data_IF_604221604480
#
_entry.id   IF_604221604480
#
_cell.length_a   1.000
_cell.length_b   1.000
_cell.length_c   1.000
_cell.angle_alpha   90.00
_cell.angle_beta   90.00
_cell.angle_gamma   90.00
#
_symmetry.space_group_name_H-M   'P 1'
#
loop_
_entity.id
_entity.type
_entity.pdbx_description
1 polymer ?
#
# COMPACT_ATOMS: atom_id res chain seq x y z
N UNK A 1 3.81 34.88 26.65
CA UNK A 1 3.38 34.99 25.26
C UNK A 1 3.66 33.24 25.26
N UNK A 2 3.22 32.13 25.51
CA UNK A 2 3.37 30.79 25.30
C UNK A 2 2.88 30.54 23.19
N UNK A 3 4.18 30.29 22.79
CA UNK A 3 4.27 30.00 21.62
C UNK A 3 4.00 28.42 21.28
N UNK A 4 2.55 28.31 21.07
CA UNK A 4 2.06 26.94 20.75
C UNK A 4 3.13 25.81 19.53
N UNK A 5 3.89 25.60 19.86
CA UNK A 5 4.34 24.62 18.39
C UNK A 5 3.65 24.01 17.65
N UNK A 6 3.55 23.99 16.50
CA UNK A 6 2.23 22.76 15.85
C UNK A 6 2.56 21.55 16.42
N UNK A 7 2.13 20.42 16.40
CA UNK A 7 2.38 18.78 16.55
C UNK A 7 2.91 18.99 15.26
N UNK A 8 4.62 18.67 15.46
CA UNK A 8 4.91 18.06 14.44
C UNK A 8 4.29 16.92 14.56
N UNK A 9 4.19 16.72 13.11
CA UNK A 9 3.34 14.74 11.96
C UNK A 9 4.55 14.13 12.89
N UNK A 10 4.81 13.75 13.75
CA UNK A 10 5.71 12.21 13.96
C UNK A 10 5.10 11.43 13.64
N UNK A 11 4.39 11.11 12.27
CA UNK A 11 3.90 10.36 12.01
C UNK A 11 5.17 8.78 12.01
N UNK A 12 4.63 8.73 13.48
CA UNK A 12 5.06 7.04 13.56
C UNK A 12 5.09 5.84 12.71
N UNK A 13 6.24 5.05 12.48
CA UNK A 13 6.18 4.53 11.23
C UNK A 13 5.44 3.24 11.03
N UNK A 14 4.35 3.30 10.27
CA UNK A 14 3.35 2.45 10.17
C UNK A 14 4.17 0.93 10.43
N UNK A 15 3.16 0.10 10.98
CA UNK A 15 3.17 -1.07 12.10
C UNK A 15 3.72 -1.95 10.82
N UNK A 16 4.38 -2.42 11.00
CA UNK A 16 4.64 -4.20 9.97
C UNK A 16 3.53 -4.81 9.98
N UNK A 17 3.26 -5.61 8.75
CA UNK A 17 2.33 -6.38 8.43
C UNK A 17 1.97 -7.67 7.68
N UNK A 18 1.69 -8.11 7.62
CA UNK A 18 1.84 -10.04 6.87
C UNK A 18 0.33 -9.60 5.78
N UNK A 19 0.71 -10.02 4.73
CA UNK A 19 -0.74 -9.90 3.68
C UNK A 19 -0.93 -11.64 4.05
N UNK A 20 -1.75 -11.81 4.05
CA UNK A 20 -2.26 -13.45 3.97
C UNK A 20 -3.17 -13.69 2.49
N UNK A 21 -2.66 -14.36 1.61
CA UNK A 21 -2.97 -14.61 0.24
C UNK A 21 -3.22 -16.29 0.07
N UNK A 22 -4.47 -16.44 -0.37
CA UNK A 22 -4.62 -18.39 -0.60
C UNK A 22 -3.98 -18.07 -2.11
N UNK A 23 -3.52 -18.98 -2.56
CA UNK A 23 -3.13 -19.30 -3.51
C UNK A 23 -4.38 -20.85 -4.28
N UNK A 24 -5.33 -20.79 -4.63
CA UNK A 24 -5.89 -21.83 -5.66
C UNK A 24 -4.57 -22.72 -6.85
N UNK A 25 -4.07 -22.17 -7.01
CA UNK A 25 -3.29 -22.94 -8.05
C UNK A 25 -2.21 -23.95 -7.05
N UNK A 26 -1.56 -23.43 -6.12
CA UNK A 26 -0.68 -24.29 -5.17
C UNK A 26 -1.50 -25.10 -4.21
N UNK A 27 -2.83 -24.89 -3.86
CA UNK A 27 -3.49 -25.13 -2.46
C UNK A 27 -2.19 -24.58 -1.29
N UNK A 28 -2.30 -23.38 -1.44
CA UNK A 28 -1.10 -22.67 -0.30
C UNK A 28 -2.05 -21.64 -0.11
N UNK A 29 -1.38 -21.46 1.23
CA UNK A 29 -1.01 -19.58 1.78
C UNK A 29 0.23 -19.28 1.70
N UNK A 30 -0.15 -18.29 0.98
CA UNK A 30 1.21 -16.96 0.49
C UNK A 30 1.03 -16.00 1.87
N UNK A 31 2.24 -15.92 2.73
CA UNK A 31 2.52 -14.70 3.68
C UNK A 31 3.49 -13.88 3.01
N UNK A 32 3.47 -12.59 2.42
CA UNK A 32 4.00 -11.72 2.36
C UNK A 32 4.03 -10.36 3.43
N UNK A 33 5.46 -10.09 3.90
CA UNK A 33 5.94 -9.74 4.62
C UNK A 33 6.31 -8.52 4.10
N UNK A 34 5.72 -6.89 4.63
CA UNK A 34 5.28 -5.56 4.39
C UNK A 34 6.21 -4.99 5.92
N UNK A 35 7.56 -4.37 5.75
CA UNK A 35 8.30 -3.56 6.56
C UNK A 35 7.18 -2.54 7.01
N UNK A 36 6.13 -1.71 6.69
CA UNK A 36 5.39 -1.03 6.71
C UNK A 36 4.15 -0.83 6.23
N UNK A 37 2.62 -0.84 6.59
CA UNK A 37 2.07 -0.69 5.51
C UNK A 37 1.99 0.75 4.40
N UNK A 38 1.66 0.16 3.28
CA UNK A 38 1.55 1.66 2.26
C UNK A 38 0.38 2.61 2.51
N UNK A 39 -0.47 2.42 3.32
CA UNK A 39 -1.23 3.67 3.91
C UNK A 39 -1.90 3.40 5.56
N UNK A 40 -3.03 4.23 6.31
CA UNK A 40 -3.14 3.93 7.49
C UNK A 40 -4.27 3.46 7.60
N UNK A 41 -5.39 3.76 7.02
CA UNK A 41 -6.67 2.89 7.28
C UNK A 41 -6.70 2.81 5.34
N UNK A 42 -8.10 1.95 5.52
CA UNK A 42 -9.28 1.86 4.43
C UNK A 42 -10.30 3.25 3.66
N UNK A 43 -10.19 3.90 4.94
CA UNK A 43 -11.01 4.84 4.42
C UNK A 43 -9.95 5.83 3.38
N UNK A 44 -8.47 6.07 4.11
CA UNK A 44 -7.85 6.95 3.13
C UNK A 44 -8.16 6.31 1.85
N UNK A 45 -7.42 5.15 1.85
CA UNK A 45 -7.44 4.32 0.15
C UNK A 45 -8.87 4.79 -0.95
N UNK A 46 -9.68 4.86 0.27
CA UNK A 46 -11.00 5.40 -1.13
C UNK A 46 -11.02 6.80 -1.08
N UNK A 47 -10.39 7.72 -0.65
CA UNK A 47 -10.35 9.13 -0.87
C UNK A 47 -9.24 9.31 -1.72
N UNK A 48 -8.32 8.52 -1.60
CA UNK A 48 -6.90 9.14 -2.29
C UNK A 48 -7.01 9.39 -3.73
N UNK A 49 -6.48 10.01 -4.18
CA UNK A 49 -6.71 10.39 -5.98
C UNK A 49 -5.90 9.38 -6.78
N UNK A 50 -5.96 9.03 -8.05
CA UNK A 50 -5.46 7.94 -8.60
C UNK A 50 -3.97 7.60 -8.47
N UNK A 51 -2.80 8.65 -8.47
CA UNK A 51 -1.92 9.05 -8.60
C UNK A 51 -1.49 8.49 -7.38
N UNK A 52 -1.92 8.56 -5.97
CA UNK A 52 -1.53 8.14 -4.59
C UNK A 52 -1.97 6.67 -4.89
N UNK A 53 -2.52 5.92 -5.15
CA UNK A 53 -3.06 5.08 -5.23
C UNK A 53 -2.31 4.07 -5.97
N UNK A 54 -1.65 4.40 -7.43
CA UNK A 54 -0.63 4.29 -8.14
C UNK A 54 0.51 3.62 -7.61
N UNK A 55 0.90 5.04 -6.67
CA UNK A 55 2.22 4.67 -5.52
C UNK A 55 1.87 3.59 -4.44
N UNK A 56 0.44 3.25 -3.90
CA UNK A 56 0.87 2.39 -3.04
C UNK A 56 0.93 0.98 -3.58
N UNK A 57 0.26 1.07 -4.50
CA UNK A 57 0.46 -0.39 -5.58
C UNK A 57 1.90 -0.79 -5.99
N UNK A 58 2.56 0.30 -6.59
CA UNK A 58 4.08 0.34 -6.37
C UNK A 58 4.58 -0.06 -5.77
N UNK A 59 4.39 0.45 -4.37
CA UNK A 59 4.71 -0.18 -2.85
C UNK A 59 4.62 -1.48 -2.77
N UNK A 60 3.55 -1.83 -2.73
CA UNK A 60 2.78 -3.16 -2.73
C UNK A 60 3.43 -4.12 -3.40
N UNK A 61 3.72 -3.77 -4.72
CA UNK A 61 4.04 -4.69 -5.74
C UNK A 61 5.70 -4.87 -5.78
N UNK A 62 6.49 -3.96 -4.90
CA UNK A 62 8.01 -4.19 -4.58
C UNK A 62 8.16 -5.34 -3.55
N UNK A 63 7.32 -5.48 -3.06
CA UNK A 63 7.27 -6.85 -2.15
C UNK A 63 6.29 -8.36 -2.50
N UNK A 64 5.10 -8.21 -3.07
CA UNK A 64 4.49 -9.15 -3.89
C UNK A 64 5.08 -9.71 -4.57
N UNK A 65 4.78 -11.31 -5.01
CA UNK A 65 5.66 -12.23 -6.14
C UNK A 65 4.94 -11.54 -7.10
N UNK A 66 5.39 -11.70 -8.31
CA UNK A 66 4.87 -11.65 -9.88
C UNK A 66 3.68 -11.62 -9.67
N UNK A 67 3.09 -12.96 -9.34
CA UNK A 67 1.70 -13.44 -9.84
C UNK A 67 0.69 -12.89 -9.21
N UNK A 68 0.95 -12.02 -7.96
CA UNK A 68 0.28 -11.33 -6.90
C UNK A 68 0.22 -10.04 -7.32
N UNK A 69 0.87 -9.27 -8.37
CA UNK A 69 1.20 -7.96 -8.44
C UNK A 69 0.11 -7.54 -9.26
N UNK A 70 -0.24 -6.16 -8.71
CA UNK A 70 -1.64 -5.61 -8.89
C UNK A 70 -1.11 -4.68 -10.49
N UNK A 71 -2.13 -4.87 -11.13
CA UNK A 71 -1.91 -3.89 -12.55
C UNK A 71 -2.20 -2.62 -12.11
N UNK A 72 -0.74 -1.74 -12.83
CA UNK A 72 -1.09 -0.25 -13.35
C UNK A 72 -1.43 -0.18 -14.44
N UNK A 73 -2.46 0.42 -14.77
CA UNK A 73 -3.34 0.94 -16.29
C UNK A 73 -2.40 1.89 -16.43
N UNK A 74 -0.89 1.54 -17.36
CA UNK A 74 -0.74 2.89 -18.21
C UNK A 74 -2.04 4.25 -18.74
N UNK A 75 -1.40 5.19 -18.79
CA UNK A 75 -2.80 6.14 -19.35
C UNK A 75 -2.66 5.91 -20.57
N UNK A 76 -2.60 4.84 -21.94
CA UNK A 76 -1.86 5.27 -22.97
C UNK A 76 -3.16 3.43 -23.53
N UNK A 77 -4.13 3.73 -23.49
CA UNK A 77 -4.98 3.23 -24.42
C UNK A 77 -6.60 3.57 -24.81
N UNK A 78 -6.65 5.18 -25.27
CA UNK A 78 -8.13 5.28 -26.31
C UNK A 78 -7.28 5.31 -27.17
N UNK A 79 -7.21 4.95 -28.10
CA UNK A 79 -6.95 5.09 -29.87
C UNK A 79 -8.17 4.92 -30.47
#
# INVERSE_FOLDING_TARGET
RSVSLPPSSSHAPLPSVILQTYSISTDSIVLTALPAAPFCCHEDLLTMPHRQLEAVVRALNEHLPRRLRIGIKDDEEEA
#
